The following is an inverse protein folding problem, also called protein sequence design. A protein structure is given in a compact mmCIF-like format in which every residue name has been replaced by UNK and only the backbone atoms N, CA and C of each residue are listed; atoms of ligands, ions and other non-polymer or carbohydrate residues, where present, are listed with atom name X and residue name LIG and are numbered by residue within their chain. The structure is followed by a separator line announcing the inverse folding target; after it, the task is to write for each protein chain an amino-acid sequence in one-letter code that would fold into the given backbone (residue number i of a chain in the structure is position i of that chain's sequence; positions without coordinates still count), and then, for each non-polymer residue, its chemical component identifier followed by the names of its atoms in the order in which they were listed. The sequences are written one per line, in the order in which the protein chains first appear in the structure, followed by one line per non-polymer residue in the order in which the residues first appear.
data_IF_880227970704
#
_entry.id   IF_880227970704
#
_cell.length_a   1.000
_cell.length_b   1.000
_cell.length_c   1.000
_cell.angle_alpha   90.00
_cell.angle_beta   90.00
_cell.angle_gamma   90.00
#
_symmetry.space_group_name_H-M   'P 1'
#
loop_
_entity.id
_entity.type
_entity.pdbx_description
1 polymer ?
#
# COMPACT_ATOMS: atom_id res chain seq x y z
N UNK A 1 21.70 -16.12 -8.77
CA UNK A 1 22.34 -15.08 -10.07
C UNK A 1 22.00 -14.19 -10.08
N UNK A 2 23.07 -12.65 -9.49
CA UNK A 2 22.38 -11.32 -8.68
C UNK A 2 22.07 -10.65 -10.04
N UNK A 3 20.77 -10.03 -10.01
CA UNK A 3 20.65 -9.04 -11.16
C UNK A 3 20.55 -7.44 -10.28
N UNK A 4 21.08 -7.44 -9.37
CA UNK A 4 21.58 -6.02 -9.37
C UNK A 4 22.78 -5.69 -10.18
N UNK A 5 22.11 -5.60 -11.31
CA UNK A 5 23.28 -4.60 -12.57
C UNK A 5 23.75 -3.21 -11.73
N UNK A 6 25.27 -3.16 -11.59
CA UNK A 6 25.74 -2.16 -11.21
C UNK A 6 25.44 -0.79 -11.69
N UNK A 7 25.16 -0.03 -10.34
CA UNK A 7 25.17 1.41 -10.19
C UNK A 7 26.05 2.19 -10.87
N UNK A 8 26.31 1.78 -12.57
CA UNK A 8 27.18 2.34 -13.65
C UNK A 8 27.32 3.60 -13.50
N UNK A 9 28.42 4.46 -13.21
CA UNK A 9 27.94 6.08 -13.93
C UNK A 9 27.98 5.99 -14.97
N UNK A 10 28.36 5.26 -16.20
CA UNK A 10 27.72 5.58 -17.69
C UNK A 10 26.76 5.15 -17.83
N UNK A 11 26.18 4.44 -17.47
CA UNK A 11 24.63 3.92 -17.27
C UNK A 11 23.66 4.88 -17.22
N UNK A 12 24.35 6.00 -15.74
CA UNK A 12 23.01 6.29 -15.42
C UNK A 12 23.23 8.17 -16.35
N UNK A 13 24.29 8.07 -17.21
CA UNK A 13 24.87 9.34 -17.91
C UNK A 13 23.70 8.47 -19.28
N UNK A 14 23.68 7.52 -19.73
CA UNK A 14 23.31 7.47 -20.85
C UNK A 14 21.46 7.45 -20.52
N UNK A 15 21.25 7.30 -19.41
CA UNK A 15 19.51 7.01 -19.36
C UNK A 15 19.49 8.66 -18.84
N UNK A 16 19.95 9.30 -18.60
CA UNK A 16 19.89 10.78 -18.37
C UNK A 16 19.58 11.25 -19.90
N UNK A 17 20.66 11.02 -20.70
CA UNK A 17 20.34 11.54 -21.99
C UNK A 17 19.65 11.01 -22.63
N UNK A 18 19.17 9.92 -22.79
CA UNK A 18 18.00 9.14 -23.46
C UNK A 18 16.95 10.06 -22.53
N UNK A 19 16.60 10.32 -21.46
CA UNK A 19 15.37 11.01 -20.82
C UNK A 19 15.22 12.35 -21.45
N UNK A 20 16.44 13.04 -21.28
CA UNK A 20 16.42 14.51 -22.36
C UNK A 20 16.33 14.65 -23.41
N UNK A 21 16.25 13.77 -24.52
CA UNK A 21 15.75 13.23 -26.09
C UNK A 21 14.60 13.23 -25.85
N UNK A 22 13.82 12.75 -24.94
CA UNK A 22 12.46 12.99 -25.14
C UNK A 22 11.84 13.83 -25.21
N UNK A 23 11.11 14.25 -26.62
CA UNK A 23 10.69 15.72 -26.65
C UNK A 23 9.41 15.76 -26.06
N UNK A 24 8.93 15.35 -24.51
CA UNK A 24 7.93 16.06 -24.15
C UNK A 24 7.04 17.03 -24.76
N UNK A 25 7.32 18.15 -25.51
CA UNK A 25 6.18 18.99 -25.72
C UNK A 25 5.80 18.23 -27.26
N UNK A 26 6.38 17.32 -27.94
CA UNK A 26 6.14 16.57 -29.06
C UNK A 26 4.48 16.72 -29.00
N UNK A 27 3.43 16.91 -30.14
CA UNK A 27 2.14 16.80 -30.11
C UNK A 27 1.70 15.32 -30.22
N UNK A 28 2.49 14.16 -30.68
CA UNK A 28 2.05 12.71 -30.51
C UNK A 28 1.85 12.60 -29.45
N UNK A 29 2.98 12.84 -28.55
CA UNK A 29 3.00 12.68 -26.81
C UNK A 29 1.89 13.10 -26.11
N UNK A 30 1.16 14.28 -26.25
CA UNK A 30 0.42 14.48 -25.96
C UNK A 30 -0.98 14.19 -26.71
N UNK A 31 -1.47 13.60 -27.31
CA UNK A 31 -2.22 12.89 -27.90
C UNK A 31 -2.39 11.76 -27.68
N UNK A 32 -0.93 10.82 -27.59
CA UNK A 32 -1.05 9.69 -26.55
C UNK A 32 -1.76 9.54 -25.12
N UNK A 33 -1.36 10.28 -24.41
CA UNK A 33 -1.74 10.76 -23.57
C UNK A 33 -2.99 10.65 -23.31
N UNK A 34 -3.78 12.01 -23.94
CA UNK A 34 -5.02 12.55 -24.37
C UNK A 34 -5.97 11.10 -24.75
N UNK A 35 -5.63 10.32 -24.99
CA UNK A 35 -6.26 9.11 -25.65
C UNK A 35 -6.42 8.23 -24.95
N UNK A 36 -5.28 8.25 -23.47
CA UNK A 36 -5.66 7.19 -22.65
C UNK A 36 -6.37 7.99 -21.51
N UNK A 37 -6.23 9.10 -21.22
CA UNK A 37 -7.05 9.51 -20.44
C UNK A 37 -8.91 9.23 -20.60
N UNK A 38 -9.08 9.54 -22.14
CA UNK A 38 -10.40 9.55 -22.28
C UNK A 38 -11.08 7.31 -22.66
N UNK A 39 -9.84 7.14 -23.05
CA UNK A 39 -10.00 5.58 -22.70
C UNK A 39 -10.25 5.02 -21.15
N UNK A 40 -10.08 5.70 -20.40
CA UNK A 40 -9.32 5.28 -18.93
C UNK A 40 -11.28 6.08 -18.51
N UNK A 41 -11.67 7.21 -18.62
CA UNK A 41 -12.88 8.30 -18.49
C UNK A 41 -13.61 6.98 -19.34
N UNK A 42 -13.94 6.58 -20.53
CA UNK A 42 -15.44 6.02 -20.91
C UNK A 42 -15.24 4.85 -20.20
N UNK A 43 -14.33 3.73 -19.70
CA UNK A 43 -14.13 2.65 -18.57
C UNK A 43 -15.21 2.86 -17.37
N UNK A 44 -15.55 4.17 -17.12
CA UNK A 44 -15.53 4.61 -15.27
C UNK A 44 -17.20 5.32 -16.00
N UNK A 45 -17.36 5.72 -16.75
CA UNK A 45 -18.76 6.43 -17.44
C UNK A 45 -19.28 4.82 -18.08
N UNK A 46 -19.70 4.03 -18.27
CA UNK A 46 -20.80 3.02 -18.60
C UNK A 46 -21.60 3.24 -17.30
N UNK A 47 -23.04 2.98 -18.36
CA UNK A 47 -24.14 3.62 -17.33
C UNK A 47 -25.00 1.98 -17.38
N UNK A 48 -24.42 1.90 -15.98
CA UNK A 48 -25.67 0.36 -15.38
C UNK A 48 -27.22 0.74 -16.41
N UNK A 49 -27.01 -0.20 -16.81
CA UNK A 49 -28.42 -0.13 -17.95
C UNK A 49 -28.77 -2.35 -18.40
N UNK A 50 -29.13 -2.82 -17.39
CA UNK A 50 -30.18 -3.40 -17.36
C UNK A 50 -30.37 -4.53 -16.90
N UNK A 51 -31.47 -4.85 -15.74
CA UNK A 51 -32.38 -5.96 -15.18
C UNK A 51 -31.71 -6.90 -14.86
N UNK A 52 -32.27 -7.60 -13.63
CA UNK A 52 -32.77 -7.85 -12.87
C UNK A 52 -32.35 -9.77 -13.18
N UNK A 53 -31.98 -10.44 -12.05
CA UNK A 53 -32.07 -11.45 -11.38
C UNK A 53 -31.45 -11.64 -9.80
N UNK A 54 -32.33 -12.42 -8.78
CA UNK A 54 -32.11 -12.42 -8.05
C UNK A 54 -31.66 -13.78 -7.43
N UNK A 55 -29.82 -14.01 -7.49
CA UNK A 55 -29.78 -15.20 -6.52
C UNK A 55 -28.79 -15.07 -5.80
N UNK A 56 -29.40 -15.47 -4.56
CA UNK A 56 -28.51 -15.45 -3.17
C UNK A 56 -27.73 -16.33 -3.29
N UNK A 57 -26.67 -16.14 -3.16
CA UNK A 57 -24.93 -17.17 -2.85
C UNK A 57 -24.74 -16.28 -1.82
N UNK A 58 -24.42 -17.08 -0.81
CA UNK A 58 -22.81 -17.02 0.94
C UNK A 58 -21.75 -16.80 -0.15
N UNK A 59 -21.21 -16.14 -0.66
CA UNK A 59 -19.80 -15.96 -0.31
C UNK A 59 -19.35 -14.46 -0.47
N UNK A 60 -18.90 -14.58 1.04
CA UNK A 60 -18.43 -12.47 0.78
C UNK A 60 -16.99 -12.74 0.27
N UNK A 61 -17.15 -11.26 -0.64
CA UNK A 61 -16.21 -11.22 -0.75
C UNK A 61 -15.11 -10.86 -0.38
N UNK A 62 -13.62 -11.16 -0.34
CA UNK A 62 -12.36 -11.23 -0.08
C UNK A 62 -12.00 -9.78 -0.12
N UNK A 63 -11.93 -8.54 0.54
CA UNK A 63 -11.19 -7.58 0.68
C UNK A 63 -10.53 -8.02 -0.66
N UNK A 64 -10.54 -6.53 -1.86
CA UNK A 64 -9.42 -6.70 -2.60
C UNK A 64 -8.64 -6.40 -2.45
N UNK A 65 -7.48 -6.63 -2.44
CA UNK A 65 -5.66 -5.74 -2.77
C UNK A 65 -6.03 -4.83 -3.46
N UNK A 66 -5.73 -3.70 -2.91
CA UNK A 66 -5.59 -2.59 -3.58
C UNK A 66 -4.36 -2.67 -4.44
N UNK A 67 -4.07 -2.39 -5.82
CA UNK A 67 -2.78 -2.22 -5.89
C UNK A 67 -1.75 -1.79 -5.39
N UNK A 68 -0.50 -2.10 -4.93
CA UNK A 68 0.59 -1.70 -3.84
C UNK A 68 0.87 -0.41 -4.14
N UNK A 69 0.36 0.45 -4.39
CA UNK A 69 0.83 1.46 -4.99
C UNK A 69 -0.10 3.23 -4.89
N UNK A 70 -1.62 3.01 -4.45
CA UNK A 70 -2.40 3.77 -4.01
C UNK A 70 -2.45 3.51 -1.87
N UNK A 71 -1.85 4.37 -1.17
CA UNK A 71 -2.23 4.61 0.25
C UNK A 71 -3.60 4.68 0.00
N UNK A 72 -4.41 3.64 0.94
CA UNK A 72 -6.04 3.81 1.02
C UNK A 72 -6.19 5.55 1.50
N UNK A 73 -7.02 6.20 1.30
CA UNK A 73 -7.77 6.52 1.98
C UNK A 73 -7.66 6.63 3.11
N UNK A 74 -6.92 7.61 3.87
CA UNK A 74 -6.64 7.81 5.64
C UNK A 74 -7.99 7.87 6.07
N UNK A 75 -8.91 7.03 6.76
CA UNK A 75 -9.77 6.93 7.50
C UNK A 75 -10.27 8.57 7.83
N UNK A 76 -11.18 9.35 8.09
CA UNK A 76 -11.23 10.84 8.42
C UNK A 76 -11.36 10.16 9.77
N UNK A 77 -11.63 9.69 10.88
CA UNK A 77 -11.39 9.49 12.53
C UNK A 77 -10.19 9.24 12.61
N UNK A 78 -9.16 8.55 11.65
CA UNK A 78 -7.74 8.40 12.17
C UNK A 78 -7.14 9.87 11.74
N UNK A 79 -7.79 10.32 10.87
CA UNK A 79 -7.12 12.21 10.14
C UNK A 79 -7.25 12.61 11.18
N UNK A 80 -8.25 12.90 11.85
CA UNK A 80 -8.27 13.93 12.95
C UNK A 80 -7.36 13.63 14.50
N UNK A 81 -6.97 12.76 14.75
CA UNK A 81 -6.09 12.29 15.57
C UNK A 81 -4.71 12.24 15.09
N UNK A 82 -4.46 12.96 13.79
CA UNK A 82 -2.73 13.18 13.53
C UNK A 82 -2.61 14.24 14.55
N UNK A 83 -1.90 13.84 15.53
CA UNK A 83 -0.74 15.03 16.32
C UNK A 83 -0.56 16.11 15.31
N UNK A 84 -0.26 17.52 16.30
CA UNK A 84 0.30 18.79 15.41
C UNK A 84 1.13 19.31 16.43
N UNK A 85 2.31 19.29 16.13
CA UNK A 85 3.35 20.10 17.00
C UNK A 85 3.14 21.39 17.42
N UNK A 86 3.99 22.37 18.21
CA UNK A 86 3.16 23.89 18.73
C UNK A 86 3.89 24.31 17.44
N UNK A 87 4.04 24.04 16.07
CA UNK A 87 4.34 25.37 14.94
C UNK A 87 3.50 24.76 14.08
N UNK A 88 2.59 23.45 14.39
CA UNK A 88 1.32 22.90 13.52
C UNK A 88 1.75 22.15 12.78
N UNK A 89 3.11 21.32 12.70
CA UNK A 89 3.32 20.31 11.85
C UNK A 89 3.19 19.10 12.20
N UNK A 90 3.00 18.30 11.32
CA UNK A 90 2.25 16.92 11.81
C UNK A 90 3.60 16.05 11.05
N UNK A 91 3.43 14.40 12.12
CA UNK A 91 4.36 14.06 12.12
C UNK A 91 4.69 13.53 10.31
N UNK A 92 6.24 12.73 10.53
CA UNK A 92 6.37 11.88 8.84
C UNK A 92 5.46 10.07 8.84
N UNK A 93 4.62 10.18 8.81
CA UNK A 93 3.68 9.13 9.05
C UNK A 93 4.72 7.81 8.67
N UNK A 94 5.29 7.72 7.64
CA UNK A 94 6.17 6.65 6.84
C UNK A 94 7.57 6.54 8.07
N UNK A 95 7.88 7.61 8.40
CA UNK A 95 8.97 7.17 9.33
C UNK A 95 8.72 6.78 10.50
N UNK A 96 7.74 7.79 11.50
CA UNK A 96 6.92 6.48 12.40
C UNK A 96 6.50 5.24 12.14
N UNK A 97 6.14 4.85 11.38
CA UNK A 97 5.89 3.02 11.01
C UNK A 97 7.03 2.40 10.85
N UNK A 98 8.54 3.30 11.06
CA UNK A 98 9.47 2.44 10.96
C UNK A 98 10.25 2.63 9.39
N UNK A 99 10.03 3.23 8.54
CA UNK A 99 10.33 2.88 7.12
C UNK A 99 11.04 4.18 6.83
N UNK A 100 11.62 4.51 5.99
CA UNK A 100 12.40 6.00 4.90
C UNK A 100 11.24 6.56 4.12
N UNK A 101 11.45 7.68 5.19
CA UNK A 101 10.32 8.77 3.92
C UNK A 101 10.44 9.21 2.56
N UNK A 102 9.13 9.28 1.70
CA UNK A 102 9.70 9.53 0.57
C UNK A 102 11.07 10.08 -0.19
N UNK A 103 11.46 11.24 0.73
CA UNK A 103 12.84 11.24 0.50
C UNK A 103 14.07 10.54 0.69
N UNK A 104 14.02 9.28 1.35
CA UNK A 104 14.61 8.64 1.36
C UNK A 104 15.10 8.71 2.87
N UNK A 105 15.29 10.24 3.79
CA UNK A 105 15.82 10.20 5.03
C UNK A 105 14.88 10.97 5.25
N UNK A 106 14.83 11.45 7.15
CA UNK A 106 14.59 12.46 7.02
C UNK A 106 15.44 13.78 7.24
N UNK A 107 16.17 13.96 6.88
CA UNK A 107 16.96 15.48 5.98
C UNK A 107 16.57 15.78 5.26
N UNK A 108 15.93 14.86 4.09
CA UNK A 108 15.92 15.12 2.61
C UNK A 108 14.43 14.74 2.21
N UNK A 109 13.06 14.34 3.27
CA UNK A 109 11.98 14.02 2.99
C UNK A 109 11.33 14.84 2.27
N UNK A 110 10.66 14.43 1.20
CA UNK A 110 9.81 14.97 0.42
C UNK A 110 8.46 16.09 0.85
N UNK A 111 8.68 16.20 2.01
CA UNK A 111 7.26 16.48 2.90
C UNK A 111 8.75 17.65 3.96
N UNK A 112 8.75 18.26 3.36
CA UNK A 112 9.90 19.34 4.41
C UNK A 112 8.79 20.12 5.64
N UNK A 113 7.57 20.63 5.69
CA UNK A 113 6.37 20.69 6.56
C UNK A 113 6.50 19.70 7.74
N UNK A 114 6.75 18.27 7.71
CA UNK A 114 6.58 17.38 8.24
C UNK A 114 8.14 17.33 9.55
N UNK A 115 7.12 16.65 10.60
CA UNK A 115 8.73 16.72 11.56
C UNK A 115 8.77 15.24 11.47
N UNK A 116 10.39 14.87 11.68
CA UNK A 116 10.94 13.81 12.46
C UNK A 116 11.12 13.34 13.60
N UNK A 117 11.00 14.14 14.60
CA UNK A 117 10.97 14.26 15.69
C UNK A 117 9.31 14.27 16.84
N UNK A 118 9.46 13.58 17.29
CA UNK A 118 8.25 13.58 18.04
C UNK A 118 8.03 12.96 19.68
N UNK A 119 8.35 13.47 20.69
CA UNK A 119 8.58 12.98 21.42
C UNK A 119 7.43 12.23 22.91
N UNK A 120 6.19 12.25 22.11
CA UNK A 120 4.90 11.12 22.71
C UNK A 120 5.02 10.13 21.55
N UNK A 121 4.54 9.29 22.05
CA UNK A 121 3.87 8.12 21.29
C UNK A 121 2.37 8.53 20.55
N UNK A 122 2.33 8.03 19.40
CA UNK A 122 1.53 8.74 18.49
C UNK A 122 0.03 7.70 19.04
N UNK A 123 -0.80 8.51 18.66
CA UNK A 123 -2.64 8.02 19.31
C UNK A 123 -2.54 6.26 18.63
N UNK A 124 -2.82 5.68 19.78
CA UNK A 124 -3.27 4.03 19.04
C UNK A 124 -3.88 3.84 17.79
N UNK A 125 -4.41 4.36 17.29
CA UNK A 125 -5.23 4.15 15.84
C UNK A 125 -4.69 4.47 14.75
N UNK A 126 -3.59 6.09 15.08
CA UNK A 126 -2.97 6.32 13.67
C UNK A 126 -1.87 5.47 14.07
N UNK A 127 -1.04 4.92 14.93
CA UNK A 127 -0.04 3.83 14.87
C UNK A 127 -0.42 2.51 14.28
N UNK A 128 -1.56 1.92 14.17
CA UNK A 128 -1.85 0.79 13.98
C UNK A 128 -2.25 1.06 12.67
N UNK A 129 -2.79 2.30 12.17
CA UNK A 129 -2.93 2.57 10.90
C UNK A 129 -1.61 2.86 9.80
N UNK A 130 -0.38 3.29 10.34
CA UNK A 130 0.51 3.26 9.49
C UNK A 130 1.66 2.32 9.82
N UNK A 131 1.23 1.18 10.69
CA UNK A 131 2.22 0.35 10.33
C UNK A 131 1.67 -0.80 9.56
N UNK A 132 0.55 -0.84 9.89
CA UNK A 132 -0.25 -1.70 8.66
C UNK A 132 -0.09 -0.92 6.65
N UNK A 133 0.08 0.24 6.61
CA UNK A 133 0.36 0.96 5.21
C UNK A 133 1.90 1.08 4.94
N UNK A 134 2.44 1.47 5.87
CA UNK A 134 3.81 2.15 5.59
C UNK A 134 4.94 1.14 6.44
N UNK A 135 4.55 0.80 7.59
CA UNK A 135 5.72 -0.32 7.92
C UNK A 135 6.22 -1.28 6.71
N UNK A 136 6.82 -2.25 7.49
CA UNK A 136 7.76 -2.93 6.62
C UNK A 136 6.48 -4.37 6.86
N UNK A 137 6.18 -4.81 5.02
CA UNK A 137 5.30 -5.57 5.05
C UNK A 137 5.12 -6.83 5.82
N UNK A 138 4.35 -7.58 5.96
CA UNK A 138 4.55 -8.84 6.54
C UNK A 138 6.05 -10.03 5.84
N UNK A 139 6.85 -9.27 6.69
CA UNK A 139 8.01 -10.36 5.75
C UNK A 139 8.18 -11.90 5.76
N UNK A 140 8.79 -12.60 5.25
CA UNK A 140 8.51 -14.17 4.28
C UNK A 140 8.81 -14.71 5.81
N UNK A 141 9.33 -14.16 7.24
CA UNK A 141 9.27 -14.74 8.32
C UNK A 141 8.16 -14.79 9.13
N UNK A 142 6.87 -14.09 8.56
CA UNK A 142 5.88 -14.09 9.48
C UNK A 142 4.51 -15.00 8.99
N UNK A 143 4.85 -15.85 7.93
CA UNK A 143 4.03 -16.67 7.54
C UNK A 143 4.17 -17.84 8.08
N UNK A 144 5.65 -18.24 8.13
CA UNK A 144 5.93 -19.36 8.52
C UNK A 144 5.34 -20.19 10.26
N UNK A 145 4.74 -19.08 10.86
CA UNK A 145 4.79 -19.29 12.01
C UNK A 145 3.09 -19.64 12.19
N UNK A 146 2.39 -18.97 11.06
CA UNK A 146 1.03 -19.46 11.50
C UNK A 146 0.34 -21.19 11.16
N UNK A 147 1.59 -21.39 9.92
CA UNK A 147 1.27 -23.00 9.40
C UNK A 147 1.11 -24.07 10.67
N UNK A 148 2.70 -23.44 11.53
CA UNK A 148 2.55 -24.55 12.29
C UNK A 148 1.35 -24.88 13.51
N UNK A 149 0.93 -23.43 13.88
CA UNK A 149 -0.20 -23.01 14.75
C UNK A 149 -1.24 -24.17 14.07
N UNK A 150 -1.80 -24.29 12.88
CA UNK A 150 -3.36 -24.81 12.35
C UNK A 150 -3.34 -26.43 12.19
N UNK A 151 -1.75 -26.90 12.24
CA UNK A 151 -1.36 -28.20 11.80
C UNK A 151 -1.78 -28.84 13.18
N UNK A 152 -1.41 -28.26 14.41
CA UNK A 152 -1.72 -28.84 15.64
C UNK A 152 -2.74 -28.84 16.56
N UNK A 153 -3.77 -28.50 15.55
CA UNK A 153 -5.48 -28.29 16.11
C UNK A 153 -6.22 -29.38 15.25
N UNK A 154 -6.05 -30.22 14.47
CA UNK A 154 -7.30 -31.23 14.08
C UNK A 154 -6.75 -32.70 14.14
N UNK A 155 -6.02 -33.00 15.20
CA UNK A 155 -5.61 -34.81 15.36
C UNK A 155 -6.15 -34.77 16.82
N UNK A 156 -7.42 -34.43 17.23
CA UNK A 156 -8.08 -34.64 18.36
C UNK A 156 -9.53 -35.22 18.28
N UNK A 157 -10.21 -35.54 17.36
CA UNK A 157 -11.46 -35.75 17.44
C UNK A 157 -11.97 -36.90 15.97
N UNK A 158 -11.82 -38.44 17.20
CA UNK A 158 -12.61 -39.60 16.89
C UNK A 158 -12.13 -40.57 18.02
N UNK A 159 -12.70 -41.38 18.91
CA UNK A 159 -14.16 -41.90 18.52
C UNK A 159 -14.50 -42.25 20.15
N UNK A 160 -15.82 -41.75 20.42
CA UNK A 160 -16.40 -42.29 21.92
C UNK A 160 -17.57 -42.61 21.54
N UNK A 161 -18.05 -43.39 20.26
CA UNK A 161 -19.67 -44.05 21.18
C UNK A 161 -19.48 -45.83 20.56
N UNK A 162 -19.50 -46.39 22.01
CA UNK A 162 -19.90 -47.28 22.38
C UNK A 162 -20.28 -47.22 23.47
N UNK A 163 -21.25 -47.27 24.41
CA UNK A 163 -22.41 -48.23 23.78
C UNK A 163 -23.03 -49.22 25.04
N UNK A 164 -24.02 -48.77 25.71
CA UNK A 164 -24.94 -49.39 26.89
C UNK A 164 -26.64 -48.85 27.02
N UNK A 165 -27.28 -49.24 27.01
CA UNK A 165 -27.24 -50.19 28.37
C UNK A 165 -27.70 -51.44 27.41
#
# INVERSE_FOLDING_TARGET
MAHLVEDSPEWWRNYCEAVRAVDYPAADWQAALNGLALRLAARTSAPEASARQPQRNTNAPAPRRAPAGRVPIMPEHVRRQIPRDADGREPCLRYFSGGMCYGGSAERCAHAHRTHHWDRRLPRDVQDFIDRHYGPGPGPRAAARQEIRSDSRNDGSADSRRGRP
#
